data_IF_530526402242
#
_entry.id   IF_530526402242
#
_cell.length_a   1.000
_cell.length_b   1.000
_cell.length_c   1.000
_cell.angle_alpha   90.00
_cell.angle_beta   90.00
_cell.angle_gamma   90.00
#
_symmetry.space_group_name_H-M   'P 1'
#
loop_
_entity.id
_entity.type
_entity.pdbx_description
1 polymer ?
#
# COMPACT_ATOMS: atom_id res chain seq x y z
N UNK A 1 21.87 -16.87 -23.14
CA UNK A 1 21.65 -15.63 -24.07
C UNK A 1 22.75 -15.31 -25.00
N UNK A 2 24.23 -16.07 -24.26
CA UNK A 2 25.14 -15.82 -24.96
C UNK A 2 25.55 -16.98 -26.41
N UNK A 3 24.87 -18.03 -26.94
CA UNK A 3 24.45 -18.61 -27.99
C UNK A 3 23.84 -17.82 -28.74
N UNK A 4 23.03 -17.21 -28.87
CA UNK A 4 21.88 -16.31 -29.32
C UNK A 4 23.17 -15.28 -30.24
N UNK A 5 23.89 -14.61 -29.44
CA UNK A 5 24.63 -13.70 -29.76
C UNK A 5 25.47 -14.13 -30.76
N UNK A 6 26.25 -15.57 -30.56
CA UNK A 6 27.29 -16.00 -31.38
C UNK A 6 26.44 -16.40 -32.69
N UNK A 7 24.88 -17.13 -32.17
CA UNK A 7 24.15 -17.20 -33.91
C UNK A 7 24.39 -16.28 -34.86
N UNK A 8 24.11 -15.19 -33.77
CA UNK A 8 23.94 -13.73 -35.26
C UNK A 8 25.15 -13.67 -35.85
N UNK A 9 26.24 -13.71 -34.92
CA UNK A 9 28.16 -13.69 -35.52
C UNK A 9 28.24 -14.17 -36.64
N UNK A 10 27.55 -15.66 -36.70
CA UNK A 10 27.97 -16.72 -37.50
C UNK A 10 27.19 -16.70 -38.18
N UNK A 11 25.85 -15.67 -38.32
CA UNK A 11 25.09 -15.08 -39.50
C UNK A 11 25.85 -14.16 -40.66
N UNK A 12 27.16 -13.61 -39.87
CA UNK A 12 27.68 -12.23 -40.33
C UNK A 12 26.86 -11.06 -40.35
N UNK A 13 26.06 -11.02 -39.42
CA UNK A 13 25.44 -10.12 -38.45
C UNK A 13 26.45 -9.00 -37.82
N UNK A 14 26.34 -7.70 -38.14
CA UNK A 14 27.38 -6.72 -36.81
C UNK A 14 27.07 -7.17 -35.23
N UNK A 15 28.58 -6.94 -35.06
CA UNK A 15 28.70 -7.15 -33.34
C UNK A 15 27.20 -6.08 -32.80
N UNK A 16 27.22 -5.21 -33.36
CA UNK A 16 26.05 -4.33 -32.68
C UNK A 16 24.29 -4.96 -32.74
N UNK A 17 24.58 -5.79 -33.80
CA UNK A 17 23.09 -6.20 -34.26
C UNK A 17 22.42 -7.66 -33.29
N UNK A 18 24.05 -8.12 -33.31
CA UNK A 18 24.55 -9.60 -32.49
C UNK A 18 24.23 -9.49 -30.69
N UNK A 19 24.75 -8.29 -30.36
CA UNK A 19 24.55 -7.70 -29.01
C UNK A 19 23.08 -7.28 -28.71
N UNK A 20 22.52 -6.51 -29.68
CA UNK A 20 21.26 -5.93 -28.97
C UNK A 20 20.22 -7.49 -29.24
N UNK A 21 20.39 -8.28 -30.23
CA UNK A 21 19.53 -9.39 -29.68
C UNK A 21 19.61 -10.25 -28.46
N UNK A 22 20.97 -10.44 -27.96
CA UNK A 22 21.77 -11.01 -26.84
C UNK A 22 20.61 -10.14 -25.67
N UNK A 23 20.80 -9.04 -25.70
CA UNK A 23 20.53 -7.78 -24.57
C UNK A 23 18.97 -8.09 -24.52
N UNK A 24 17.90 -8.04 -25.86
CA UNK A 24 16.61 -7.93 -25.75
C UNK A 24 15.86 -9.31 -25.57
N UNK A 25 17.20 -10.87 -25.69
CA UNK A 25 16.44 -11.70 -25.38
C UNK A 25 16.65 -11.81 -23.66
N UNK A 26 17.97 -11.09 -23.16
CA UNK A 26 17.93 -10.80 -21.54
C UNK A 26 16.15 -10.27 -20.95
N UNK A 27 16.20 -9.19 -21.95
CA UNK A 27 15.33 -8.20 -21.40
C UNK A 27 13.91 -8.62 -21.18
N UNK A 28 13.37 -9.64 -22.33
CA UNK A 28 12.25 -10.35 -22.29
C UNK A 28 11.96 -11.73 -21.54
N UNK A 29 13.43 -12.10 -20.97
CA UNK A 29 13.25 -13.40 -20.04
C UNK A 29 12.54 -13.57 -18.75
N UNK A 30 11.63 -14.51 -18.74
CA UNK A 30 10.89 -14.56 -17.33
C UNK A 30 12.03 -14.15 -15.82
N UNK A 31 13.47 -14.75 -16.14
CA UNK A 31 14.22 -14.58 -15.05
C UNK A 31 14.66 -13.34 -15.12
N UNK A 32 14.48 -12.13 -15.90
CA UNK A 32 14.36 -11.08 -15.45
C UNK A 32 13.48 -9.98 -15.31
N UNK A 33 12.22 -10.62 -15.99
CA UNK A 33 10.78 -10.08 -16.01
C UNK A 33 9.91 -10.09 -14.05
N UNK A 34 10.55 -11.65 -13.79
CA UNK A 34 10.00 -12.03 -12.49
C UNK A 34 10.79 -12.72 -11.75
N UNK A 35 10.36 -12.64 -10.24
CA UNK A 35 10.92 -13.08 -9.49
C UNK A 35 10.71 -14.35 -9.08
N UNK A 36 11.66 -14.91 -10.16
CA UNK A 36 11.38 -16.73 -9.61
C UNK A 36 12.08 -17.09 -8.55
N UNK A 37 11.70 -18.38 -8.03
CA UNK A 37 11.85 -18.26 -6.22
C UNK A 37 11.82 -19.94 -6.50
N UNK A 38 12.38 -20.82 -5.75
CA UNK A 38 12.22 -22.44 -5.79
C UNK A 38 11.21 -22.25 -4.56
N UNK A 39 10.47 -23.35 -4.80
CA UNK A 39 9.42 -23.71 -3.54
C UNK A 39 9.96 -23.85 -2.26
N UNK A 40 9.47 -23.53 -1.30
CA UNK A 40 10.22 -24.02 -0.02
C UNK A 40 11.06 -22.81 1.16
N UNK A 41 12.09 -22.97 1.66
CA UNK A 41 12.70 -21.86 2.58
C UNK A 41 13.83 -20.67 0.95
N UNK A 42 13.69 -19.77 1.43
CA UNK A 42 14.46 -18.75 0.46
C UNK A 42 15.43 -18.65 0.69
N UNK A 43 16.53 -18.80 -0.27
CA UNK A 43 17.66 -18.44 -0.43
C UNK A 43 18.44 -17.55 0.05
N UNK A 44 19.32 -16.17 0.49
CA UNK A 44 20.18 -15.49 0.42
C UNK A 44 19.42 -14.53 -0.53
N UNK A 45 19.85 -14.66 -1.47
CA UNK A 45 19.58 -13.97 -2.68
C UNK A 45 18.11 -13.39 -2.66
N UNK A 46 17.63 -14.52 -2.89
CA UNK A 46 16.20 -14.20 -2.97
C UNK A 46 15.24 -13.21 -1.64
N UNK A 47 16.02 -13.73 -0.60
CA UNK A 47 15.81 -12.41 0.46
C UNK A 47 16.18 -11.50 0.59
N UNK A 48 17.60 -11.22 -0.26
CA UNK A 48 17.76 -9.55 -0.43
C UNK A 48 17.07 -9.24 -1.68
N UNK A 49 16.69 -9.67 -2.87
CA UNK A 49 15.75 -9.62 -3.80
C UNK A 49 14.29 -8.86 -3.60
N UNK A 50 13.81 -9.84 -2.39
CA UNK A 50 12.42 -9.45 -1.50
C UNK A 50 12.36 -8.28 -0.86
N UNK A 51 13.68 -8.28 0.01
CA UNK A 51 13.44 -7.25 0.93
C UNK A 51 13.75 -5.73 0.27
N UNK A 52 14.59 -5.84 -0.66
CA UNK A 52 14.71 -4.45 -1.52
C UNK A 52 13.62 -4.72 -2.61
N UNK A 53 12.85 -4.87 -3.05
CA UNK A 53 11.56 -4.68 -3.69
C UNK A 53 10.23 -4.60 -3.07
N UNK A 54 10.22 -4.96 -1.88
CA UNK A 54 9.50 -4.60 -0.85
C UNK A 54 10.25 -3.01 -0.39
N UNK A 55 11.00 -2.80 0.26
CA UNK A 55 11.07 -1.83 0.38
C UNK A 55 11.44 -0.44 -0.36
N UNK A 56 12.23 -0.93 -1.45
CA UNK A 56 12.66 0.16 -2.33
C UNK A 56 11.95 0.29 -3.51
N UNK A 57 11.14 -0.64 -4.38
CA UNK A 57 10.76 -0.78 -5.49
C UNK A 57 11.83 -1.15 -6.17
N UNK A 58 13.21 -1.81 -6.45
CA UNK A 58 13.89 -1.70 -6.82
C UNK A 58 15.35 -2.85 -6.40
N UNK A 59 16.00 -3.16 -7.63
CA UNK A 59 17.06 -4.45 -7.24
C UNK A 59 17.39 -4.34 -5.98
N UNK A 60 18.33 -5.03 -5.55
CA UNK A 60 19.21 -5.10 -4.33
C UNK A 60 20.64 -4.33 -4.54
N UNK A 61 20.75 -3.69 -3.45
CA UNK A 61 22.38 -2.68 -4.21
C UNK A 61 23.33 -3.78 -3.83
N UNK A 62 24.64 -3.56 -3.71
CA UNK A 62 25.82 -3.68 -3.49
C UNK A 62 25.96 -4.54 -1.79
N UNK A 63 25.89 -3.68 -1.54
CA UNK A 63 26.27 -4.42 0.08
C UNK A 63 24.58 -5.37 0.65
N UNK A 64 23.53 -5.36 0.06
CA UNK A 64 22.53 -6.82 0.28
C UNK A 64 23.13 -7.81 -0.99
N UNK A 65 23.33 -7.63 -1.75
CA UNK A 65 23.97 -8.76 -2.99
C UNK A 65 25.52 -9.79 -2.48
N UNK A 66 26.64 -8.61 -1.38
CA UNK A 66 27.57 -9.04 -0.91
C UNK A 66 27.40 -9.82 -0.11
N UNK A 67 26.12 -9.06 0.98
CA UNK A 67 25.94 -10.39 2.81
C UNK A 67 24.97 -11.47 2.07
N UNK A 68 23.91 -11.57 0.40
CA UNK A 68 23.71 -12.77 0.06
C UNK A 68 24.41 -13.74 -0.06
N UNK A 69 25.33 -12.95 -1.09
CA UNK A 69 26.69 -14.06 -1.50
C UNK A 69 27.92 -14.40 -0.07
N UNK A 70 27.63 -13.78 0.53
CA UNK A 70 28.07 -14.63 2.07
C UNK A 70 27.11 -16.07 3.00
N UNK A 71 25.83 -15.74 2.23
CA UNK A 71 24.80 -16.04 3.21
C UNK A 71 24.87 -15.81 4.65
N UNK A 72 24.61 -14.73 4.75
CA UNK A 72 24.26 -13.79 6.09
C UNK A 72 23.31 -13.69 6.43
N UNK A 73 21.66 -14.21 5.53
CA UNK A 73 20.51 -13.77 5.99
C UNK A 73 19.96 -15.23 6.25
N UNK A 74 20.50 -16.46 6.21
CA UNK A 74 19.81 -17.61 6.61
C UNK A 74 20.96 -18.34 7.14
N UNK A 75 21.80 -17.87 7.77
CA UNK A 75 22.96 -18.47 8.81
C UNK A 75 23.85 -19.73 8.28
N UNK A 76 23.43 -19.88 6.52
CA UNK A 76 24.40 -21.02 6.13
C UNK A 76 25.26 -20.96 5.47
N UNK A 77 26.00 -19.50 5.64
CA UNK A 77 26.82 -19.02 4.88
C UNK A 77 28.36 -19.06 6.37
N UNK A 78 29.31 -19.72 6.16
CA UNK A 78 30.50 -20.04 7.02
C UNK A 78 30.79 -19.14 8.15
N UNK A 79 30.37 -19.70 9.20
CA UNK A 79 30.90 -19.70 10.75
C UNK A 79 31.90 -18.78 10.81
N UNK A 80 31.60 -16.99 11.19
CA UNK A 80 32.57 -16.75 11.95
C UNK A 80 32.00 -16.75 13.42
N UNK A 81 32.93 -17.90 13.95
CA UNK A 81 32.88 -18.04 15.02
C UNK A 81 32.62 -17.46 16.51
N UNK A 82 31.51 -17.06 16.32
CA UNK A 82 30.85 -16.08 17.85
C UNK A 82 29.95 -17.19 18.71
N UNK A 83 30.57 -17.27 19.53
CA UNK A 83 29.79 -18.36 20.45
C UNK A 83 28.93 -18.48 20.56
N UNK A 84 29.07 -19.81 20.47
CA UNK A 84 26.98 -20.99 20.14
C UNK A 84 26.59 -21.00 21.18
N UNK A 85 27.10 -20.55 22.80
CA UNK A 85 26.93 -20.78 24.14
C UNK A 85 25.56 -20.00 24.46
N UNK A 86 26.13 -18.79 24.09
CA UNK A 86 25.13 -17.23 24.31
C UNK A 86 23.71 -17.19 23.33
N UNK A 87 23.53 -17.89 22.50
CA UNK A 87 22.75 -17.74 21.32
C UNK A 87 21.27 -18.34 21.08
N UNK A 88 21.51 -19.58 22.28
CA UNK A 88 20.46 -20.32 22.27
C UNK A 88 19.46 -20.35 23.06
N UNK A 89 19.37 -19.76 23.73
CA UNK A 89 18.45 -19.37 25.07
C UNK A 89 17.78 -18.32 24.62
N UNK A 90 17.96 -17.64 23.65
CA UNK A 90 16.73 -16.20 24.13
C UNK A 90 16.62 -15.62 22.80
N UNK A 91 16.46 -16.67 21.72
CA UNK A 91 15.74 -16.17 20.42
C UNK A 91 14.27 -17.32 20.08
N UNK A 92 13.34 -16.78 20.06
CA UNK A 92 12.09 -17.20 19.89
C UNK A 92 12.12 -17.98 18.17
N UNK A 93 11.73 -19.14 18.00
CA UNK A 93 12.18 -19.61 16.75
C UNK A 93 11.23 -18.88 15.64
N UNK A 94 11.65 -18.63 14.67
CA UNK A 94 11.79 -17.60 13.69
C UNK A 94 11.75 -16.28 13.68
N UNK A 95 12.59 -15.89 14.73
CA UNK A 95 13.00 -14.46 14.41
C UNK A 95 14.11 -14.14 13.43
N UNK A 96 14.06 -13.07 12.92
CA UNK A 96 14.66 -12.48 11.97
C UNK A 96 16.35 -12.47 12.46
N UNK A 97 17.25 -12.75 11.53
CA UNK A 97 18.80 -12.36 12.16
C UNK A 97 19.52 -11.49 12.42
N UNK A 98 20.31 -11.28 13.39
CA UNK A 98 20.51 -9.60 13.53
C UNK A 98 20.76 -8.97 11.98
N UNK A 99 21.40 -9.67 11.14
CA UNK A 99 22.12 -8.90 10.21
C UNK A 99 20.83 -8.02 9.12
N UNK A 100 19.72 -9.54 9.00
CA UNK A 100 18.25 -8.72 8.20
C UNK A 100 17.40 -7.68 9.10
N UNK A 101 17.40 -8.10 10.58
CA UNK A 101 17.00 -6.73 10.96
C UNK A 101 17.84 -5.38 11.32
N UNK A 102 19.16 -5.31 10.83
CA UNK A 102 20.43 -4.45 11.00
C UNK A 102 19.90 -4.02 9.10
N UNK A 103 19.44 -4.43 8.29
CA UNK A 103 19.11 -4.05 6.50
C UNK A 103 17.96 -3.58 6.53
N UNK A 104 16.63 -4.08 7.38
CA UNK A 104 15.92 -3.18 7.19
C UNK A 104 15.59 -2.49 7.88
N UNK A 105 16.50 -2.01 9.05
CA UNK A 105 16.60 -0.35 9.52
C UNK A 105 17.27 0.56 8.99
N UNK A 106 18.21 -0.01 8.10
CA UNK A 106 19.33 0.71 7.11
C UNK A 106 18.56 1.28 5.84
N UNK A 107 17.55 0.06 5.46
CA UNK A 107 16.95 0.56 3.91
C UNK A 107 15.56 1.10 4.27
N UNK A 108 15.05 1.17 5.60
CA UNK A 108 13.86 2.02 5.85
C UNK A 108 14.60 3.72 6.20
N UNK A 109 15.76 3.93 6.48
CA UNK A 109 16.34 5.52 6.76
C UNK A 109 16.98 6.04 5.47
N UNK A 110 16.67 4.93 4.22
CA UNK A 110 17.04 5.27 2.65
C UNK A 110 16.09 5.90 2.46
N UNK A 111 16.24 6.97 1.36
CA UNK A 111 15.14 7.76 0.61
C UNK A 111 14.64 7.38 -0.08
N UNK A 112 15.13 6.39 -0.28
CA UNK A 112 14.24 5.26 -1.02
C UNK A 112 13.25 4.66 -0.83
N UNK A 113 12.83 4.46 0.71
CA UNK A 113 11.99 4.07 1.43
C UNK A 113 10.64 4.33 1.19
N UNK A 114 10.73 6.13 0.57
CA UNK A 114 9.18 6.58 0.29
C UNK A 114 8.48 5.45 -0.75
N UNK A 115 9.12 4.78 -1.62
CA UNK A 115 8.96 3.85 -2.25
C UNK A 115 7.77 2.52 -1.60
N UNK A 116 8.19 2.34 -0.30
CA UNK A 116 7.65 1.61 0.33
C UNK A 116 6.30 2.24 0.71
N UNK A 117 6.32 3.56 1.38
CA UNK A 117 5.35 4.30 1.98
C UNK A 117 4.38 4.33 0.84
N UNK A 118 4.99 4.66 0.12
CA UNK A 118 3.50 5.13 -1.28
C UNK A 118 3.05 3.42 -2.08
N UNK A 119 3.85 2.91 -2.19
CA UNK A 119 3.21 1.61 -2.66
C UNK A 119 2.54 0.83 -1.54
N UNK A 120 2.56 0.44 -0.36
CA UNK A 120 1.95 0.10 0.74
C UNK A 120 0.48 0.49 0.74
N UNK A 121 1.01 1.98 1.10
CA UNK A 121 -0.38 3.23 1.51
C UNK A 121 -1.38 2.83 -0.06
N UNK A 122 -0.81 2.52 -0.88
CA UNK A 122 -1.85 2.11 -2.31
C UNK A 122 -2.29 1.41 -2.28
N UNK A 123 -1.68 0.30 -1.77
CA UNK A 123 -2.40 -1.62 -2.13
C UNK A 123 -2.79 -1.42 -0.58
N UNK A 124 -2.71 -0.97 0.47
CA UNK A 124 -3.89 -1.38 1.67
C UNK A 124 -4.59 -0.99 1.65
N UNK A 125 -4.91 0.85 1.91
CA UNK A 125 -5.72 1.46 1.32
C UNK A 125 -6.93 1.93 0.04
N UNK A 126 -6.28 0.74 -0.77
CA UNK A 126 -6.98 1.22 -2.17
C UNK A 126 -6.66 2.47 -2.61
N UNK A 127 -5.80 3.07 -2.70
CA UNK A 127 -5.51 4.17 -3.19
C UNK A 127 -5.78 4.70 -4.49
N UNK A 128 -5.04 3.98 -5.12
CA UNK A 128 -5.33 3.36 -6.89
C UNK A 128 -6.86 3.32 -7.25
N UNK A 129 -7.63 3.17 -6.32
CA UNK A 129 -8.93 3.66 -7.17
C UNK A 129 -9.72 4.62 -6.78
N UNK A 130 -8.82 5.59 -6.73
CA UNK A 130 -8.89 7.30 -6.53
C UNK A 130 -9.75 7.53 -8.22
N UNK A 131 -9.53 6.76 -9.09
CA UNK A 131 -9.93 7.33 -10.36
C UNK A 131 -11.09 6.26 -10.99
N UNK A 132 -11.24 5.39 -10.22
CA UNK A 132 -12.53 4.16 -10.37
C UNK A 132 -13.46 4.92 -10.90
N UNK A 133 -14.01 6.36 -9.98
CA UNK A 133 -15.32 6.96 -9.90
C UNK A 133 -14.71 8.24 -10.06
N UNK A 134 -15.26 8.80 -11.25
CA UNK A 134 -15.65 10.34 -11.15
C UNK A 134 -16.88 11.17 -10.65
N UNK A 135 -16.50 11.78 -9.51
CA UNK A 135 -17.10 12.96 -9.02
C UNK A 135 -18.52 13.90 -10.10
N UNK A 136 -19.48 14.06 -9.78
CA UNK A 136 -20.39 14.43 -10.25
C UNK A 136 -19.82 16.11 -10.42
N UNK A 137 -19.35 16.51 -11.46
CA UNK A 137 -19.24 18.35 -11.68
C UNK A 137 -20.11 19.50 -11.09
N UNK A 138 -21.33 18.48 -11.24
CA UNK A 138 -22.80 19.73 -10.43
C UNK A 138 -23.12 19.61 -9.25
N UNK A 139 -22.60 18.66 -8.99
CA UNK A 139 -22.64 18.35 -7.39
C UNK A 139 -21.37 18.67 -6.48
N UNK A 140 -20.41 18.41 -6.94
CA UNK A 140 -19.15 18.62 -6.84
C UNK A 140 -17.86 19.48 -7.71
N UNK A 141 -18.60 20.77 -8.04
CA UNK A 141 -17.78 21.47 -8.52
C UNK A 141 -16.78 22.00 -8.19
N UNK A 142 -16.04 21.66 -6.81
CA UNK A 142 -14.56 22.06 -6.10
C UNK A 142 -13.78 20.88 -6.25
N UNK A 143 -14.17 19.63 -6.81
CA UNK A 143 -13.21 18.25 -7.28
C UNK A 143 -12.72 18.65 -8.60
N UNK A 144 -11.13 18.88 -8.12
CA UNK A 144 -10.18 18.89 -9.60
C UNK A 144 -8.89 17.86 -9.18
N UNK A 145 -7.92 18.32 -10.02
CA UNK A 145 -6.64 16.86 -9.70
C UNK A 145 -5.73 17.44 -8.84
N UNK A 146 -5.95 18.71 -8.10
CA UNK A 146 -5.12 19.23 -7.38
C UNK A 146 -5.81 18.86 -6.01
N UNK A 147 -6.77 18.38 -5.95
CA UNK A 147 -7.72 18.08 -4.85
C UNK A 147 -7.25 16.47 -4.61
N UNK A 148 -7.57 15.90 -6.26
CA UNK A 148 -7.92 14.48 -6.15
C UNK A 148 -5.57 13.64 -5.33
N UNK A 149 -4.94 14.60 -6.06
CA UNK A 149 -3.51 14.53 -5.39
C UNK A 149 -3.11 14.92 -4.10
N UNK A 150 -3.49 15.92 -3.72
CA UNK A 150 -3.44 16.13 -2.48
C UNK A 150 -3.70 15.29 -1.33
N UNK A 151 -5.20 14.77 -1.76
CA UNK A 151 -5.69 13.91 -0.76
C UNK A 151 -4.87 12.59 -0.85
N UNK A 152 -4.44 11.53 -2.28
CA UNK A 152 -3.65 10.71 -1.87
C UNK A 152 -2.03 11.02 -1.10
N UNK A 153 -2.07 12.33 -1.46
CA UNK A 153 -0.74 12.80 -0.73
C UNK A 153 -1.14 13.15 1.03
N UNK A 154 -2.00 13.67 1.48
CA UNK A 154 -2.12 13.68 2.75
C UNK A 154 -2.49 12.34 3.71
N UNK A 155 -2.41 11.35 3.01
CA UNK A 155 -2.54 9.92 3.58
C UNK A 155 -1.29 9.18 3.65
N UNK A 156 -0.54 9.31 2.32
CA UNK A 156 0.75 8.82 2.05
C UNK A 156 1.78 9.83 3.27
N UNK A 157 2.05 11.21 3.27
CA UNK A 157 2.46 12.03 4.25
C UNK A 157 2.05 11.25 5.84
N UNK A 158 1.28 10.97 6.01
CA UNK A 158 0.71 10.41 7.03
C UNK A 158 1.09 9.68 7.38
N UNK A 159 0.95 8.18 6.97
CA UNK A 159 2.23 6.64 7.27
C UNK A 159 3.58 6.86 7.33
N UNK A 160 4.00 7.64 6.42
CA UNK A 160 5.43 8.13 6.51
C UNK A 160 5.60 8.73 7.48
N UNK A 161 5.31 9.67 8.63
CA UNK A 161 5.15 9.75 9.78
C UNK A 161 5.23 9.06 10.65
N UNK A 162 4.16 8.36 10.74
CA UNK A 162 4.08 7.17 11.48
C UNK A 162 5.06 6.05 11.86
N UNK A 163 5.22 6.32 10.39
CA UNK A 163 6.52 4.54 9.95
C UNK A 163 7.63 5.78 10.50
N UNK A 164 8.00 6.64 10.49
CA UNK A 164 9.45 7.61 10.62
C UNK A 164 9.74 7.52 12.38
N UNK A 165 8.57 7.87 12.65
CA UNK A 165 8.92 8.58 14.23
C UNK A 165 8.17 7.28 15.15
N UNK A 166 7.59 6.04 15.25
CA UNK A 166 7.13 5.09 15.10
C UNK A 166 6.19 5.24 16.17
N UNK A 167 5.50 6.30 15.78
CA UNK A 167 4.24 6.13 16.19
C UNK A 167 3.05 5.09 16.50
N UNK A 168 2.27 5.11 17.37
CA UNK A 168 1.16 4.47 18.19
C UNK A 168 0.41 3.81 16.62
N UNK A 169 -0.11 3.23 16.35
CA UNK A 169 -0.78 2.61 14.96
C UNK A 169 -2.54 2.86 15.62
N UNK A 170 -3.06 3.30 16.80
CA UNK A 170 -4.01 4.16 17.20
C UNK A 170 -4.85 5.04 16.30
N UNK A 171 -3.47 5.99 15.73
CA UNK A 171 -3.00 7.36 15.18
C UNK A 171 -3.85 7.06 13.68
N UNK A 172 -3.98 5.54 12.92
CA UNK A 172 -5.16 5.06 11.90
C UNK A 172 -6.49 5.44 12.58
N UNK A 173 -6.53 5.16 13.33
CA UNK A 173 -8.64 5.47 13.89
C UNK A 173 -8.58 6.65 14.66
N UNK A 174 -7.40 6.99 15.28
CA UNK A 174 -8.13 8.79 16.14
C UNK A 174 -6.64 9.35 16.27
N UNK A 175 -6.79 10.51 15.58
CA UNK A 175 -5.35 11.42 15.47
C UNK A 175 -5.37 12.60 15.65
N UNK A 176 -4.94 13.13 16.47
CA UNK A 176 -4.61 14.63 16.40
C UNK A 176 -3.97 15.67 15.61
N UNK A 177 -3.65 14.86 14.24
CA UNK A 177 -3.01 15.28 13.67
C UNK A 177 -3.05 14.87 12.28
N UNK A 178 -3.08 15.66 11.31
CA UNK A 178 -2.98 15.02 9.59
C UNK A 178 -2.00 16.30 8.80
N UNK A 179 -1.59 15.95 7.28
CA UNK A 179 -1.04 16.61 6.86
C UNK A 179 -1.68 17.77 5.81
N UNK A 180 -1.81 18.44 5.43
CA UNK A 180 -2.40 19.58 4.71
C UNK A 180 -1.87 20.71 3.85
N UNK A 181 -1.95 20.87 2.63
CA UNK A 181 -2.05 21.87 2.12
C UNK A 181 -2.74 22.56 1.95
N UNK A 182 -2.80 24.38 0.96
CA UNK A 182 -4.15 25.18 1.30
C UNK A 182 -5.44 24.40 0.48
N UNK A 183 -5.26 23.67 -0.60
CA UNK A 183 -6.21 23.53 -1.29
C UNK A 183 -7.06 22.10 -0.53
N UNK A 184 -6.44 20.93 0.59
CA UNK A 184 -7.06 20.57 1.40
C UNK A 184 -7.52 20.64 2.63
N UNK A 185 -6.95 21.83 2.92
CA UNK A 185 -7.35 22.94 4.55
C UNK A 185 -8.83 23.52 3.63
N UNK A 186 -9.04 23.81 2.72
CA UNK A 186 -10.21 24.71 1.99
C UNK A 186 -11.06 23.75 2.36
N UNK A 187 -10.90 22.65 1.53
CA UNK A 187 -11.82 21.47 1.53
C UNK A 187 -12.49 21.24 3.02
N UNK A 188 -11.58 20.99 4.02
CA UNK A 188 -12.04 20.62 5.39
C UNK A 188 -12.28 21.61 6.06
N UNK A 189 -12.40 22.79 5.73
CA UNK A 189 -12.29 24.08 6.78
C UNK A 189 -11.73 24.42 7.69
N UNK A 190 -10.29 24.48 7.38
CA UNK A 190 -9.00 24.53 8.36
C UNK A 190 -8.30 25.52 7.82
N UNK A 191 -8.58 26.98 8.57
CA UNK A 191 -7.78 28.52 7.94
C UNK A 191 -6.41 28.39 8.65
N UNK A 192 -5.93 29.49 8.03
CA UNK A 192 -4.55 29.56 7.83
C UNK A 192 -3.61 29.22 7.39
N UNK A 193 -3.98 28.01 5.92
CA UNK A 193 -3.59 27.21 5.66
C UNK A 193 -3.47 27.70 3.84
N UNK A 194 -2.38 27.85 2.99
CA UNK A 194 -2.29 28.48 2.08
C UNK A 194 -1.02 27.70 1.20
N UNK A 195 -1.20 28.08 0.05
CA UNK A 195 -0.28 27.24 -1.11
C UNK A 195 -0.17 25.68 -1.24
N UNK A 196 0.99 25.49 -2.14
CA UNK A 196 0.58 23.65 -1.99
C UNK A 196 1.80 23.44 -1.30
N UNK A 197 2.39 23.72 -0.18
CA UNK A 197 3.58 22.93 0.61
C UNK A 197 2.34 22.46 1.65
N UNK A 198 3.00 21.08 1.57
CA UNK A 198 1.97 20.30 3.07
C UNK A 198 2.98 20.39 4.10
N UNK A 199 2.25 20.70 5.26
CA UNK A 199 2.90 20.72 6.48
C UNK A 199 1.72 19.66 7.71
N UNK A 200 2.43 19.58 8.87
CA UNK A 200 1.61 18.89 9.51
C UNK A 200 0.75 19.72 10.54
N UNK A 201 -0.43 19.65 10.64
CA UNK A 201 -1.29 20.29 11.37
C UNK A 201 -1.76 20.08 12.13
N UNK A 202 -2.08 20.30 13.67
CA UNK A 202 -2.86 19.87 14.80
C UNK A 202 -4.27 19.80 14.40
N UNK A 203 -5.40 18.87 14.83
CA UNK A 203 -6.38 18.52 14.69
C UNK A 203 -7.06 19.04 15.98
N UNK A 204 -8.25 19.96 15.90
CA UNK A 204 -9.10 20.23 17.14
C UNK A 204 -10.35 19.18 17.30
N UNK A 205 -10.48 18.71 18.46
CA UNK A 205 -12.19 17.76 18.55
C UNK A 205 -13.08 18.99 17.49
N UNK A 206 -13.12 19.64 17.39
CA UNK A 206 -14.15 20.38 16.95
C UNK A 206 -14.29 20.19 14.94
N UNK A 207 -12.86 19.96 14.72
CA UNK A 207 -12.87 19.56 13.45
C UNK A 207 -13.47 18.43 12.72
N UNK A 208 -13.80 17.42 13.87
CA UNK A 208 -14.46 15.93 13.73
C UNK A 208 -13.64 15.32 12.46
N UNK A 209 -12.41 15.29 12.51
CA UNK A 209 -11.55 14.80 11.97
C UNK A 209 -10.30 13.72 12.72
N UNK A 210 -9.89 12.59 12.33
CA UNK A 210 -8.82 12.16 12.50
C UNK A 210 -8.03 10.67 12.37
N UNK A 211 -7.28 10.91 12.01
CA UNK A 211 -6.54 8.40 11.20
C UNK A 211 -7.49 9.00 10.00
N UNK A 212 -7.31 7.86 9.08
CA UNK A 212 -7.24 7.34 7.43
C UNK A 212 -8.82 7.86 7.39
N UNK A 213 -10.18 7.40 8.39
CA UNK A 213 -11.29 7.14 8.13
C UNK A 213 -11.76 8.44 7.74
N UNK A 214 -11.14 9.53 7.98
CA UNK A 214 -11.98 11.05 8.06
C UNK A 214 -11.09 11.84 6.55
N UNK A 215 -9.99 11.40 5.89
CA UNK A 215 -9.18 11.70 4.87
C UNK A 215 -9.87 11.80 3.60
N UNK A 216 -9.84 12.58 3.12
CA UNK A 216 -10.41 12.92 1.81
C UNK A 216 -10.69 11.93 0.80
N UNK A 217 -9.10 11.34 0.64
CA UNK A 217 -8.74 9.71 -0.02
C UNK A 217 -9.78 8.96 0.08
N UNK A 218 -9.26 8.52 1.67
CA UNK A 218 -10.86 7.19 2.21
C UNK A 218 -12.21 8.02 1.61
N UNK A 219 -12.40 8.92 1.99
CA UNK A 219 -13.99 9.34 1.52
C UNK A 219 -14.32 8.90 0.16
N UNK A 220 -12.97 9.14 -1.05
CA UNK A 220 -13.23 9.02 -2.07
C UNK A 220 -13.39 7.93 -3.05
N UNK A 221 -12.46 7.17 -2.27
CA UNK A 221 -12.55 5.56 -2.51
C UNK A 221 -13.38 4.87 -2.59
N UNK A 222 -14.35 5.24 -1.65
CA UNK A 222 -15.25 4.49 -0.74
C UNK A 222 -16.65 5.06 -1.11
N UNK A 223 -16.63 6.21 -1.83
CA UNK A 223 -17.94 6.53 -2.28
C UNK A 223 -18.36 6.36 -4.20
N UNK A 224 -19.64 6.73 -4.64
CA UNK A 224 -19.58 6.55 -5.69
C UNK A 224 -20.00 7.66 -6.99
N UNK A 225 -19.17 8.59 -6.62
CA UNK A 225 -18.67 9.61 -7.60
C UNK A 225 -20.37 10.53 -7.24
N UNK A 226 -21.45 10.10 -6.68
CA UNK A 226 -22.48 11.03 -6.49
C UNK A 226 -23.17 11.07 -5.00
N UNK A 227 -22.88 10.37 -4.39
CA UNK A 227 -23.37 10.40 -3.23
C UNK A 227 -22.51 9.43 -1.76
N UNK A 228 -22.50 9.86 -0.82
CA UNK A 228 -21.32 8.72 -0.14
C UNK A 228 -22.16 7.02 0.11
N UNK A 229 -21.42 6.09 0.26
CA UNK A 229 -22.04 5.04 0.45
C UNK A 229 -21.43 4.17 1.63
N UNK A 230 -22.06 4.20 3.07
CA UNK A 230 -21.98 4.20 4.41
C UNK A 230 -21.81 2.11 4.21
N UNK A 231 -22.07 1.39 3.14
CA UNK A 231 -21.84 0.34 3.02
C UNK A 231 -20.51 -0.01 2.23
N UNK A 232 -20.05 0.22 1.54
CA UNK A 232 -18.95 0.35 0.49
C UNK A 232 -18.49 0.89 1.79
N UNK A 233 -18.11 1.54 2.51
CA UNK A 233 -17.40 2.30 3.68
C UNK A 233 -17.22 1.28 4.63
N UNK A 234 -17.99 0.47 4.96
CA UNK A 234 -18.25 -0.55 5.95
C UNK A 234 -17.27 -1.21 5.69
N UNK A 235 -17.65 -1.95 4.81
CA UNK A 235 -17.07 -3.22 4.08
C UNK A 235 -15.66 -2.92 3.95
N UNK A 236 -15.10 -1.53 3.58
CA UNK A 236 -13.27 -1.26 3.36
C UNK A 236 -13.36 -1.17 4.55
N UNK A 237 -13.75 -0.97 5.93
CA UNK A 237 -13.08 -0.47 7.02
C UNK A 237 -13.00 -2.07 7.12
N UNK A 238 -13.92 -3.32 7.21
CA UNK A 238 -13.62 -4.69 7.49
C UNK A 238 -12.88 -5.62 7.26
N UNK A 239 -12.34 -4.51 5.66
CA UNK A 239 -11.35 -5.68 4.78
C UNK A 239 -10.10 -5.00 5.29
N UNK A 240 -9.82 -3.68 4.63
CA UNK A 240 -8.07 -2.77 5.08
C UNK A 240 -8.12 -2.47 6.47
N UNK A 241 -9.20 -2.36 7.50
CA UNK A 241 -8.18 -2.35 8.76
C UNK A 241 -8.69 -3.00 9.95
N UNK A 242 -10.23 -3.84 9.24
CA UNK A 242 -10.12 -4.99 10.57
C UNK A 242 -9.56 -6.58 10.43
N UNK A 243 -9.31 -6.56 8.68
CA UNK A 243 -9.01 -7.56 7.73
C UNK A 243 -9.11 -9.08 7.82
N UNK A 244 -11.17 -8.47 8.75
CA UNK A 244 -12.39 -9.28 8.19
C UNK A 244 -13.35 -8.98 6.69
N UNK A 245 -12.77 -9.26 6.32
CA UNK A 245 -13.48 -8.93 4.71
C UNK A 245 -15.06 -9.45 4.77
N UNK A 246 -16.03 -8.74 4.55
CA UNK A 246 -17.78 -8.99 4.28
C UNK A 246 -17.42 -10.47 3.15
N UNK A 247 -18.28 -11.24 3.66
CA UNK A 247 -18.58 -12.34 2.66
C UNK A 247 -19.29 -11.83 1.05
N UNK A 248 -19.23 -12.65 0.07
CA UNK A 248 -19.14 -12.15 -1.66
C UNK A 248 -21.27 -12.06 -1.20
N UNK A 249 -21.63 -11.18 -1.95
CA UNK A 249 -22.89 -11.35 -2.04
C UNK A 249 -23.08 -12.51 -3.13
N UNK A 250 -24.53 -13.32 -2.63
CA UNK A 250 -24.54 -15.01 -3.32
C UNK A 250 -25.28 -14.24 -4.79
N UNK A 251 -24.55 -14.77 -6.13
CA UNK A 251 -25.06 -14.65 -7.10
C UNK A 251 -26.54 -14.36 -7.46
N UNK A 252 -27.42 -15.02 -6.31
CA UNK A 252 -28.81 -15.14 -6.84
C UNK A 252 -29.77 -14.06 -6.20
N UNK A 253 -29.21 -13.23 -5.45
CA UNK A 253 -29.55 -12.35 -4.57
C UNK A 253 -29.74 -11.16 -5.31
N UNK A 254 -30.88 -11.02 -5.92
CA UNK A 254 -31.82 -9.50 -6.69
C UNK A 254 -31.36 -8.78 -6.24
N UNK A 255 -30.97 -7.66 -6.62
CA UNK A 255 -30.92 -6.43 -6.15
C UNK A 255 -32.11 -5.63 -5.84
N UNK A 256 -32.37 -6.13 -4.57
CA UNK A 256 -34.04 -5.51 -4.20
C UNK A 256 -33.62 -3.95 -3.48
N UNK A 257 -33.89 -3.12 -4.93
CA UNK A 257 -34.45 -1.97 -4.31
C UNK A 257 -35.31 -1.96 -2.66
N UNK A 258 -34.36 -1.03 -2.12
CA UNK A 258 -35.20 -0.85 -0.44
C UNK A 258 -36.22 0.28 -1.45
N UNK A 259 -37.59 -0.25 -0.25
CA UNK A 259 -38.69 0.85 -0.62
C UNK A 259 -38.18 2.01 0.99
N UNK A 260 -37.59 3.11 0.10
CA UNK A 260 -37.04 4.32 1.20
C UNK A 260 -37.75 5.63 1.10
N UNK A 261 -39.37 5.11 0.80
CA UNK A 261 -40.28 6.05 1.20
C UNK A 261 -40.70 7.08 2.12
N UNK A 262 -40.34 7.92 2.83
CA UNK A 262 -40.27 8.39 3.70
C UNK A 262 -39.28 8.61 4.33
N UNK A 263 -38.43 8.06 4.07
CA UNK A 263 -36.97 8.12 4.59
C UNK A 263 -36.11 9.63 4.13
N UNK A 264 -36.15 10.30 5.17
CA UNK A 264 -35.34 11.55 4.83
C UNK A 264 -33.93 11.32 5.33
N UNK A 265 -32.72 10.73 5.65
CA UNK A 265 -31.56 10.34 5.50
C UNK A 265 -31.20 9.22 5.11
N UNK A 266 -29.64 9.03 5.03
CA UNK A 266 -28.89 7.93 4.24
C UNK A 266 -29.44 6.62 5.88
N UNK A 267 -29.17 7.14 7.16
CA UNK A 267 -29.47 6.53 8.12
C UNK A 267 -30.69 5.56 7.86
N UNK A 268 -31.68 6.41 7.78
CA UNK A 268 -33.28 5.57 7.87
C UNK A 268 -33.23 4.89 6.30
N UNK A 269 -32.82 5.59 5.08
CA UNK A 269 -32.57 4.13 4.06
C UNK A 269 -31.62 3.24 4.38
N UNK A 270 -31.07 2.97 4.81
CA UNK A 270 -30.06 1.65 5.68
C UNK A 270 -31.01 1.11 6.89
N UNK A 271 -31.88 2.01 7.37
CA UNK A 271 -32.29 1.20 8.13
C UNK A 271 -33.43 0.03 8.06
N UNK A 272 -34.08 0.51 6.61
CA UNK A 272 -35.12 0.20 5.65
C UNK A 272 -34.48 -0.65 5.41
N UNK A 273 -33.68 -0.93 4.30
CA UNK A 273 -33.06 -2.28 3.85
C UNK A 273 -32.66 -3.06 4.80
N UNK A 274 -31.93 -2.49 6.18
CA UNK A 274 -31.87 -3.66 6.72
C UNK A 274 -33.10 -4.58 7.76
N UNK A 275 -34.10 -3.95 6.87
CA UNK A 275 -35.72 -4.45 7.97
C UNK A 275 -35.76 -5.73 6.93
N UNK A 276 -35.39 -6.14 5.52
CA UNK A 276 -35.73 -7.11 4.95
C UNK A 276 -34.45 -7.91 5.11
N UNK A 277 -34.98 -9.79 5.58
CA UNK A 277 -34.01 -10.58 6.26
C UNK A 277 -33.15 -11.31 5.17
N UNK A 278 -33.49 -11.28 4.63
CA UNK A 278 -32.25 -11.20 2.78
C UNK A 278 -31.44 -10.70 3.02
N UNK A 279 -31.44 -9.17 3.03
CA UNK A 279 -30.59 -8.28 3.10
C UNK A 279 -30.03 -8.25 4.61
N UNK A 280 -30.67 -8.35 6.01
CA UNK A 280 -29.92 -8.18 7.47
C UNK A 280 -28.79 -9.13 7.58
N UNK A 281 -28.51 -10.43 6.83
CA UNK A 281 -28.07 -11.37 6.93
C UNK A 281 -26.60 -10.55 6.69
N UNK A 282 -26.08 -10.09 5.60
CA UNK A 282 -24.97 -9.48 5.34
C UNK A 282 -24.90 -7.97 5.93
N UNK A 283 -25.94 -7.10 5.89
CA UNK A 283 -25.61 -6.21 6.60
C UNK A 283 -25.41 -5.75 7.89
N UNK A 284 -25.70 -7.02 8.37
CA UNK A 284 -25.56 -6.65 9.91
C UNK A 284 -24.06 -6.88 10.73
N UNK A 285 -23.74 -6.95 9.57
CA UNK A 285 -21.67 -7.01 9.99
C UNK A 285 -21.07 -5.49 9.40
N UNK A 286 -22.16 -4.82 8.87
CA UNK A 286 -21.61 -3.98 8.11
C UNK A 286 -22.04 -2.59 8.14
#
# INVERSE_FOLDING_TARGET
FLSRVQAKLDQNATFEEAMRTGLRAVLVSPHFLFLREKPGKLDDFAIASRLSYFLWSSMPDEELLELAARGAFTGDGASEKLDEKEQRDTKPPGSPSSVLRQQVERMLRDPKAAAFTENFTDQWLSLRAIDDTMPDRMLYPEFDDVLKISSVKETTLFFDELLKHDLSLANFVASDFTFLNGRLAQLYGIPGIEGMAFRKVPLTPDSHRGGVLTMASILKVTANGTTTSPILRGAWVLDRIMGTPPPKPNADVEAVEPDIRGATTIREQLSKHRHNTACASCHALI
#
